data_IF_882238791107
#
_entry.id   IF_882238791107
#
_cell.length_a   1.000
_cell.length_b   1.000
_cell.length_c   1.000
_cell.angle_alpha   90.00
_cell.angle_beta   90.00
_cell.angle_gamma   90.00
#
_symmetry.space_group_name_H-M   'P 1'
#
loop_
_entity.id
_entity.type
_entity.pdbx_description
1 polymer ?
#
# COMPACT_ATOMS: atom_id res chain seq x y z
N UNK A 1 9.49 -0.43 -3.76
CA UNK A 1 9.43 0.37 -3.15
C UNK A 1 10.17 0.49 -2.02
N UNK A 2 11.13 0.60 -1.67
CA UNK A 2 11.90 0.21 -0.38
C UNK A 2 11.56 1.09 0.76
N UNK A 3 11.43 0.74 2.03
CA UNK A 3 11.70 0.87 3.08
C UNK A 3 12.83 1.31 3.22
N UNK A 4 13.44 2.07 3.43
CA UNK A 4 14.84 2.23 4.25
C UNK A 4 14.87 1.32 5.42
N UNK A 5 15.73 0.53 5.32
CA UNK A 5 16.31 -0.26 6.09
C UNK A 5 15.95 0.19 7.35
N UNK A 6 14.73 -0.89 7.90
CA UNK A 6 14.27 -0.68 9.40
C UNK A 6 15.69 -0.84 10.40
N UNK A 7 15.42 0.66 11.56
CA UNK A 7 16.91 0.78 11.75
C UNK A 7 17.04 -0.62 12.62
N UNK A 8 16.71 -1.39 13.20
CA UNK A 8 17.48 -1.93 13.60
C UNK A 8 18.31 -3.09 12.75
N UNK A 9 18.09 -3.17 11.70
CA UNK A 9 18.56 -4.09 10.51
C UNK A 9 19.70 -3.44 9.52
N UNK A 10 19.88 -1.74 9.66
CA UNK A 10 20.68 -0.81 8.92
C UNK A 10 21.91 -1.02 9.65
N UNK A 11 23.25 -1.51 8.94
CA UNK A 11 24.52 -1.03 10.02
C UNK A 11 25.05 0.17 10.46
N UNK A 12 23.88 0.68 9.52
CA UNK A 12 24.23 2.78 9.61
C UNK A 12 23.14 2.85 10.53
N UNK A 13 23.49 3.81 11.59
CA UNK A 13 23.18 4.83 12.38
C UNK A 13 21.47 5.61 11.14
N UNK A 14 20.39 6.19 11.17
CA UNK A 14 19.73 6.78 10.86
C UNK A 14 19.87 8.49 10.18
N UNK A 15 20.42 8.95 11.25
CA UNK A 15 21.74 10.15 10.97
C UNK A 15 22.75 10.32 10.55
N UNK A 16 23.30 9.27 9.67
CA UNK A 16 24.54 9.10 8.87
C UNK A 16 24.20 8.48 7.54
N UNK A 17 22.92 9.02 7.72
CA UNK A 17 22.54 8.04 5.88
C UNK A 17 21.18 9.30 5.68
N UNK A 18 20.96 9.00 4.28
CA UNK A 18 20.48 9.87 3.40
C UNK A 18 18.97 9.86 3.61
N UNK A 19 18.65 8.80 4.42
CA UNK A 19 17.33 8.78 5.20
C UNK A 19 16.92 10.28 5.66
N UNK A 20 17.98 10.96 6.70
CA UNK A 20 17.97 12.02 7.79
C UNK A 20 17.54 12.99 7.35
N UNK A 21 17.70 12.99 5.71
CA UNK A 21 17.64 14.64 4.98
C UNK A 21 15.72 14.01 4.39
N UNK A 22 15.20 12.94 4.02
CA UNK A 22 14.49 12.88 3.67
C UNK A 22 13.22 12.64 5.06
N UNK A 23 13.59 12.41 5.87
CA UNK A 23 12.76 11.86 6.98
C UNK A 23 13.44 12.81 8.14
N UNK A 24 12.91 13.99 8.36
CA UNK A 24 13.67 14.68 9.60
C UNK A 24 12.44 14.70 10.82
N UNK A 25 13.30 14.54 11.96
CA UNK A 25 12.90 14.64 13.07
C UNK A 25 11.85 15.54 13.56
N UNK A 26 12.49 17.00 13.34
CA UNK A 26 12.24 18.23 13.47
C UNK A 26 10.90 19.28 13.01
N UNK A 27 10.12 18.53 11.83
CA UNK A 27 8.78 18.94 11.07
C UNK A 27 7.56 18.84 11.37
N UNK A 28 6.81 19.50 11.75
CA UNK A 28 5.52 18.89 12.75
C UNK A 28 4.93 19.72 11.39
N UNK A 29 4.06 18.77 10.81
CA UNK A 29 3.02 18.95 9.58
C UNK A 29 2.31 17.73 9.68
N UNK A 30 1.80 17.17 9.70
CA UNK A 30 0.29 17.10 9.81
C UNK A 30 -0.50 16.36 10.83
N UNK A 31 -1.73 17.25 11.03
CA UNK A 31 -2.88 16.67 12.25
C UNK A 31 -3.62 15.26 12.63
N UNK A 32 -2.77 14.25 11.76
CA UNK A 32 -3.26 12.87 11.30
C UNK A 32 -1.79 11.82 11.47
N UNK A 33 -0.67 12.41 11.71
CA UNK A 33 0.44 11.22 11.77
C UNK A 33 1.66 12.27 12.55
N UNK A 34 2.18 11.60 13.08
CA UNK A 34 3.58 11.75 13.82
C UNK A 34 4.99 11.87 12.83
N UNK A 35 4.64 11.45 11.65
CA UNK A 35 6.30 11.41 10.67
C UNK A 35 6.18 12.75 9.63
N UNK A 36 7.28 13.15 10.18
CA UNK A 36 7.45 14.42 9.47
C UNK A 36 8.33 14.53 8.67
N UNK A 37 7.97 15.34 6.89
CA UNK A 37 8.92 14.37 5.84
C UNK A 37 9.06 16.30 5.17
N UNK A 38 9.55 16.42 4.34
CA UNK A 38 9.96 16.81 3.61
C UNK A 38 9.92 16.89 1.85
N UNK A 39 9.44 17.77 0.89
CA UNK A 39 8.99 17.37 -0.45
C UNK A 39 10.69 18.44 -1.15
N UNK A 40 11.45 17.33 -1.60
CA UNK A 40 12.63 17.93 -2.43
C UNK A 40 12.46 18.84 -3.67
N UNK A 41 13.62 19.66 -3.86
CA UNK A 41 13.65 20.17 -5.09
C UNK A 41 12.82 19.81 -6.30
N UNK A 42 13.63 18.54 -6.69
CA UNK A 42 13.29 17.46 -7.57
C UNK A 42 12.23 17.04 -7.76
N UNK A 43 11.55 16.91 -6.44
CA UNK A 43 10.08 16.60 -6.43
C UNK A 43 8.82 17.47 -6.63
N UNK A 44 9.30 18.64 -6.37
CA UNK A 44 8.36 19.73 -6.71
C UNK A 44 8.05 20.00 -8.20
N UNK A 45 9.49 20.37 -8.72
CA UNK A 45 9.52 20.29 -10.13
C UNK A 45 9.00 19.31 -11.08
N UNK A 46 8.87 18.23 -10.32
CA UNK A 46 8.24 17.13 -10.81
C UNK A 46 6.34 17.36 -11.01
N UNK A 47 6.19 17.50 -9.55
CA UNK A 47 4.73 18.07 -9.78
C UNK A 47 4.71 19.25 -10.39
N UNK A 48 4.67 20.00 -10.59
CA UNK A 48 4.42 20.68 -11.45
C UNK A 48 5.03 21.02 -12.84
N UNK A 49 5.85 20.02 -13.05
CA UNK A 49 6.07 20.02 -14.39
C UNK A 49 4.70 18.65 -15.05
N UNK A 50 4.21 17.90 -13.97
CA UNK A 50 3.15 16.69 -14.76
C UNK A 50 1.16 17.50 -14.29
N UNK A 51 1.33 18.53 -13.96
CA UNK A 51 0.71 19.75 -13.17
C UNK A 51 -0.02 18.88 -12.10
N UNK A 52 0.40 18.00 -11.53
CA UNK A 52 -0.42 17.46 -10.07
C UNK A 52 -0.01 17.86 -8.96
N UNK A 53 -1.07 18.12 -7.52
CA UNK A 53 -1.21 19.06 -6.55
C UNK A 53 -0.26 18.53 -5.71
N UNK A 54 0.55 19.24 -5.05
CA UNK A 54 1.35 18.79 -3.93
C UNK A 54 0.76 17.77 -2.85
N UNK A 55 1.42 16.83 -2.31
CA UNK A 55 0.68 15.59 -1.41
C UNK A 55 0.42 16.22 0.12
N UNK A 56 -0.46 16.44 0.27
CA UNK A 56 -1.10 17.34 1.28
C UNK A 56 -0.27 15.90 2.77
N UNK A 57 -0.17 14.81 2.36
CA UNK A 57 -0.06 13.57 3.19
C UNK A 57 1.16 13.04 2.92
N UNK A 58 2.37 12.92 4.20
CA UNK A 58 2.98 12.08 4.09
C UNK A 58 3.70 10.53 3.44
N UNK A 59 4.78 10.49 2.46
CA UNK A 59 4.85 8.88 1.81
C UNK A 59 4.27 7.55 2.21
N UNK A 60 3.93 7.74 3.94
CA UNK A 60 3.61 6.71 4.27
C UNK A 60 2.78 6.54 4.26
N UNK A 61 1.66 7.82 4.94
CA UNK A 61 0.01 7.79 4.89
C UNK A 61 -0.31 7.78 3.62
N UNK A 62 0.44 8.39 2.85
CA UNK A 62 0.09 8.14 1.28
C UNK A 62 -0.42 6.38 0.53
N UNK A 63 1.34 6.27 0.97
CA UNK A 63 0.82 4.49 0.73
C UNK A 63 0.00 3.14 1.56
N UNK A 64 -0.21 4.22 2.50
CA UNK A 64 -1.52 3.13 3.55
C UNK A 64 -3.03 3.54 3.01
N UNK A 65 -3.03 4.70 2.70
CA UNK A 65 -4.23 5.21 1.84
C UNK A 65 -4.61 4.49 0.23
N UNK A 66 -3.58 4.06 -0.40
CA UNK A 66 -3.57 3.83 -1.68
C UNK A 66 -4.19 2.03 -1.13
N UNK A 67 -3.80 1.33 -0.37
CA UNK A 67 -3.76 0.15 0.43
C UNK A 67 -4.98 -0.05 0.79
N UNK A 68 -5.75 0.58 1.71
CA UNK A 68 -7.14 0.64 1.80
C UNK A 68 -7.81 0.80 1.08
N UNK A 69 -7.86 1.92 -0.05
CA UNK A 69 -8.18 2.03 -1.26
C UNK A 69 -8.47 0.86 -2.18
N UNK A 70 -7.34 -0.09 -2.19
CA UNK A 70 -7.24 -1.38 -2.83
C UNK A 70 -8.17 -2.44 -2.18
N UNK A 71 -8.49 -2.17 -1.02
CA UNK A 71 -9.35 -3.06 -0.12
C UNK A 71 -8.48 -4.24 0.33
N UNK A 72 -9.15 -5.01 1.15
CA UNK A 72 -8.74 -5.97 2.40
C UNK A 72 -8.37 -7.12 0.92
N UNK A 73 -6.65 -7.46 1.00
CA UNK A 73 -6.06 -8.97 0.87
C UNK A 73 -6.17 -9.76 1.47
N UNK A 74 -7.73 -10.69 1.66
CA UNK A 74 -8.09 -11.47 1.86
C UNK A 74 -8.48 -12.68 1.46
N UNK A 75 -8.26 -13.47 1.33
CA UNK A 75 -9.02 -14.84 1.16
C UNK A 75 -10.24 -15.41 2.12
N UNK A 76 -11.28 -15.68 1.30
CA UNK A 76 -12.73 -16.20 1.95
C UNK A 76 -12.46 -17.37 1.60
N UNK A 77 -12.68 -18.38 2.67
CA UNK A 77 -13.52 -19.75 2.72
C UNK A 77 -14.48 -19.58 2.09
N UNK A 78 -14.75 -20.42 0.71
CA UNK A 78 -16.28 -20.49 0.03
C UNK A 78 -16.33 -21.93 -0.40
N UNK A 79 -17.32 -22.03 -0.16
CA UNK A 79 -18.12 -23.59 -1.23
C UNK A 79 -18.36 -23.58 -2.35
N UNK A 80 -18.07 -24.64 -3.02
CA UNK A 80 -18.98 -24.92 -4.20
C UNK A 80 -19.93 -24.43 -4.32
N UNK A 81 -21.22 -24.30 -4.94
CA UNK A 81 -22.66 -24.63 -4.81
C UNK A 81 -22.84 -25.66 -5.47
N UNK A 82 -22.42 -26.50 -6.43
CA UNK A 82 -23.04 -27.69 -6.90
C UNK A 82 -22.43 -28.77 -6.24
N UNK A 83 -21.22 -28.76 -5.99
CA UNK A 83 -20.15 -29.79 -5.33
C UNK A 83 -19.63 -29.66 -3.91
N UNK A 84 -20.35 -28.46 -3.53
CA UNK A 84 -19.65 -28.61 -1.83
C UNK A 84 -17.89 -28.40 -1.28
N UNK A 85 -16.82 -28.44 -3.04
CA UNK A 85 -15.34 -28.60 -2.52
C UNK A 85 -15.46 -27.27 -1.66
N UNK A 86 -14.21 -27.08 -1.37
CA UNK A 86 -13.73 -25.74 -0.38
C UNK A 86 -13.12 -25.53 -1.64
N UNK A 87 -12.90 -24.20 -1.28
CA UNK A 87 -12.37 -22.57 -2.55
C UNK A 87 -11.96 -21.77 -1.33
N UNK A 88 -10.97 -20.98 -1.88
CA UNK A 88 -10.31 -19.56 -0.87
C UNK A 88 -10.15 -18.86 -2.60
N UNK A 89 -11.31 -17.67 -2.26
CA UNK A 89 -11.52 -16.92 -3.06
C UNK A 89 -11.58 -15.91 -2.72
N UNK A 90 -11.18 -14.12 -2.91
CA UNK A 90 -11.56 -12.83 -2.63
C UNK A 90 -12.80 -12.43 -3.09
N UNK A 91 -13.47 -13.12 -3.66
CA UNK A 91 -15.00 -13.23 -4.33
C UNK A 91 -16.10 -13.28 -3.46
N UNK A 92 -17.28 -12.77 -3.10
CA UNK A 92 -18.34 -13.40 -2.23
C UNK A 92 -19.41 -13.48 -2.87
N UNK A 93 -20.17 -14.56 -2.83
CA UNK A 93 -21.81 -14.47 -3.09
C UNK A 93 -21.10 -16.13 -4.17
N UNK A 94 -22.29 -16.51 -5.00
CA UNK A 94 -22.22 -17.96 -5.88
C UNK A 94 -21.16 -18.30 -6.64
N UNK A 95 -20.35 -18.84 -5.99
CA UNK A 95 -18.84 -19.29 -6.56
C UNK A 95 -19.38 -20.89 -7.18
N UNK A 96 -18.49 -21.46 -8.57
CA UNK A 96 -18.52 -22.38 -8.70
C UNK A 96 -16.92 -23.16 -8.78
N UNK A 97 -16.59 -24.39 -8.81
CA UNK A 97 -15.09 -25.05 -9.29
C UNK A 97 -15.42 -24.87 -10.44
N UNK A 98 -13.75 -25.02 -11.15
CA UNK A 98 -13.88 -24.70 -12.65
C UNK A 98 -14.73 -26.17 -12.90
N UNK A 99 -14.39 -27.64 -12.66
CA UNK A 99 -15.00 -28.48 -13.22
C UNK A 99 -16.61 -28.28 -13.22
N UNK A 100 -17.24 -27.62 -12.22
CA UNK A 100 -18.79 -27.61 -12.07
C UNK A 100 -19.01 -26.38 -12.75
N UNK A 101 -18.30 -25.12 -13.27
CA UNK A 101 -18.72 -24.16 -14.05
C UNK A 101 -18.96 -24.15 -15.68
N UNK A 102 -17.16 -25.15 -15.98
CA UNK A 102 -17.05 -25.70 -17.37
C UNK A 102 -18.44 -26.50 -17.55
N UNK A 103 -18.98 -27.33 -17.34
CA UNK A 103 -20.22 -28.20 -17.28
C UNK A 103 -21.83 -27.21 -17.78
N UNK A 104 -21.68 -26.37 -17.20
CA UNK A 104 -22.82 -25.29 -17.02
C UNK A 104 -22.95 -24.41 -18.22
N UNK A 105 -21.31 -24.38 -18.79
CA UNK A 105 -21.03 -23.16 -19.88
C UNK A 105 -20.77 -23.84 -21.24
N UNK A 106 -20.64 -25.26 -21.22
CA UNK A 106 -20.02 -26.13 -22.16
C UNK A 106 -21.40 -27.30 -21.93
#
# INVERSE_FOLDING_TARGET
>A
YGQFFPEGTSGFKHEETVASEYYPKNKDNHNTCDHKYKIIKQEKEFYQKMNLPEPENCPKCRHKNRNIRAGKRELIRNKCLNCGKNLLTPYQGDIYCETCYNKKVY
#
